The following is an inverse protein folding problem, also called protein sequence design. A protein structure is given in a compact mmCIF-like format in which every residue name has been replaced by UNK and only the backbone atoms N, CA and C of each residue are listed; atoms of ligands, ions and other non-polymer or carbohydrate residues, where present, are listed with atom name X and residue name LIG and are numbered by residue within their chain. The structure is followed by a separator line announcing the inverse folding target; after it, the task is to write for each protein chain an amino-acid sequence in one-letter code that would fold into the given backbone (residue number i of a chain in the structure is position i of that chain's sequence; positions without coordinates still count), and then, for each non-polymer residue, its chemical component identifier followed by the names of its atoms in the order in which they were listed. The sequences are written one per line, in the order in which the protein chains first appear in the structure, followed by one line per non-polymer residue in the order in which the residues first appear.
data_IF_479182354936
#
_entry.id   IF_479182354936
#
_cell.length_a   1.000
_cell.length_b   1.000
_cell.length_c   1.000
_cell.angle_alpha   90.00
_cell.angle_beta   90.00
_cell.angle_gamma   90.00
#
_symmetry.space_group_name_H-M   'P 1'
#
loop_
_entity.id
_entity.type
_entity.pdbx_description
1 polymer ?
#
# COMPACT_ATOMS: atom_id res chain seq x y z
N UNK A 1 5.30 -14.94 -20.55
CA UNK A 1 5.72 -14.80 -19.04
C UNK A 1 5.94 -13.11 -18.64
N UNK A 2 4.87 -12.68 -17.25
CA UNK A 2 4.95 -11.32 -16.75
C UNK A 2 6.41 -10.80 -16.36
N UNK A 3 7.23 -9.73 -16.25
CA UNK A 3 8.17 -8.91 -15.51
C UNK A 3 7.54 -8.02 -14.54
N UNK A 4 8.04 -8.21 -13.37
CA UNK A 4 7.29 -7.45 -12.24
C UNK A 4 8.38 -6.49 -12.37
N UNK A 5 8.37 -4.92 -12.41
CA UNK A 5 9.15 -3.89 -12.04
C UNK A 5 9.15 -3.22 -11.09
N UNK A 6 9.54 -3.01 -9.68
CA UNK A 6 9.16 -2.28 -8.46
C UNK A 6 9.64 -1.25 -8.75
N UNK A 7 8.62 0.49 -8.61
CA UNK A 7 9.16 1.60 -8.51
C UNK A 7 9.23 2.07 -7.28
N UNK A 8 10.75 2.25 -7.00
CA UNK A 8 11.33 2.34 -5.86
C UNK A 8 12.01 1.16 -5.32
N UNK A 9 13.34 1.79 -4.99
CA UNK A 9 14.59 0.80 -4.56
C UNK A 9 14.83 0.86 -3.23
N UNK A 10 14.39 1.80 -2.46
CA UNK A 10 14.67 2.04 -1.30
C UNK A 10 14.27 1.17 -0.34
N UNK A 11 14.07 1.29 1.52
CA UNK A 11 13.75 0.51 2.48
C UNK A 11 12.75 -0.49 2.06
N UNK A 12 11.24 0.36 1.87
CA UNK A 12 10.44 0.11 1.68
C UNK A 12 9.95 -1.18 0.02
N UNK A 13 10.60 -0.77 -0.89
CA UNK A 13 11.14 -1.04 -2.39
C UNK A 13 11.45 -2.71 -2.08
N UNK A 14 12.68 -2.88 -1.27
CA UNK A 14 12.98 -4.15 -0.52
C UNK A 14 12.13 -5.26 -0.19
N UNK A 15 11.42 -4.19 1.02
CA UNK A 15 10.54 -4.99 1.71
C UNK A 15 8.95 -5.91 0.42
N UNK A 16 9.10 -4.81 -0.05
CA UNK A 16 7.95 -5.32 -1.60
C UNK A 16 8.36 -6.41 -1.95
N UNK A 17 9.89 -6.32 -2.83
CA UNK A 17 10.43 -7.00 -3.20
C UNK A 17 10.35 -9.04 -2.28
N UNK A 18 10.72 -8.55 -1.79
CA UNK A 18 11.31 -9.52 -0.41
C UNK A 18 9.55 -10.44 0.16
N UNK A 19 8.27 -9.63 0.19
CA UNK A 19 6.94 -10.20 -0.60
C UNK A 19 6.36 -10.66 -1.42
N UNK A 20 7.19 -9.82 -2.99
CA UNK A 20 6.50 -10.10 -4.24
C UNK A 20 7.67 -11.72 -4.67
N UNK A 21 8.45 -12.29 -3.90
CA UNK A 21 8.90 -13.45 -4.24
C UNK A 21 8.64 -14.83 -3.42
N UNK A 22 7.85 -14.27 -2.80
CA UNK A 22 6.91 -15.38 -1.94
C UNK A 22 5.69 -15.41 -2.34
N UNK A 23 5.15 -14.63 -3.18
CA UNK A 23 3.54 -14.56 -3.43
C UNK A 23 2.86 -16.03 -3.97
N UNK A 24 2.29 -16.57 -4.26
CA UNK A 24 1.66 -17.72 -4.78
C UNK A 24 2.03 -17.53 -6.25
N UNK A 25 2.06 -16.50 -6.98
CA UNK A 25 1.79 -16.15 -8.46
C UNK A 25 2.97 -16.22 -9.22
N UNK A 26 4.24 -15.57 -7.76
CA UNK A 26 5.80 -15.90 -8.38
C UNK A 26 6.15 -17.51 -8.13
N UNK A 27 5.81 -18.24 -7.36
CA UNK A 27 6.06 -19.71 -6.90
C UNK A 27 5.32 -20.49 -8.29
N UNK A 28 4.84 -19.63 -8.62
CA UNK A 28 3.73 -20.73 -9.63
C UNK A 28 4.49 -20.23 -10.84
N UNK A 29 5.50 -19.37 -11.25
CA UNK A 29 5.81 -18.75 -13.02
C UNK A 29 4.85 -17.86 -13.30
N UNK A 30 4.20 -17.04 -12.65
CA UNK A 30 3.33 -15.90 -13.27
C UNK A 30 3.85 -14.90 -13.58
N UNK A 31 4.76 -14.68 -13.11
CA UNK A 31 5.80 -13.14 -13.08
C UNK A 31 7.19 -13.26 -12.41
N UNK A 32 8.14 -13.14 -13.03
CA UNK A 32 9.27 -13.05 -12.66
C UNK A 32 9.63 -11.33 -12.15
N UNK A 33 10.47 -10.98 -11.08
CA UNK A 33 10.82 -9.53 -10.72
C UNK A 33 12.10 -9.31 -11.43
N UNK A 34 11.93 -8.97 -12.82
CA UNK A 34 12.76 -8.09 -13.85
C UNK A 34 13.77 -6.39 -12.88
N UNK A 35 13.28 -6.07 -12.61
CA UNK A 35 14.03 -5.17 -11.25
C UNK A 35 13.27 -3.87 -10.83
N UNK A 36 14.13 -3.03 -10.24
CA UNK A 36 13.27 -1.85 -10.19
C UNK A 36 13.75 -0.68 -10.27
N UNK A 37 12.79 0.35 -10.70
CA UNK A 37 12.87 1.29 -10.85
C UNK A 37 12.63 2.64 -9.84
N UNK A 38 14.09 3.35 -9.85
CA UNK A 38 14.58 4.53 -9.05
C UNK A 38 15.45 5.46 -9.33
N UNK A 39 15.40 6.60 -9.50
CA UNK A 39 16.71 7.78 -10.00
C UNK A 39 17.77 7.49 -9.12
N UNK A 40 17.46 7.14 -8.11
CA UNK A 40 18.96 6.71 -7.32
C UNK A 40 19.77 5.54 -7.48
N UNK A 41 20.40 5.60 -8.76
CA UNK A 41 20.97 4.32 -9.27
C UNK A 41 22.42 3.65 -8.16
N UNK A 42 22.24 4.12 -7.18
CA UNK A 42 23.13 3.54 -6.13
C UNK A 42 22.44 3.13 -5.03
N UNK A 43 20.49 3.38 -4.83
CA UNK A 43 20.13 3.16 -3.61
C UNK A 43 20.52 1.97 -3.17
N UNK A 44 20.55 0.69 -3.91
CA UNK A 44 21.24 -0.70 -3.36
C UNK A 44 22.51 -0.63 -2.95
N UNK A 45 23.74 0.09 -3.22
CA UNK A 45 25.28 -0.27 -3.18
C UNK A 45 25.07 -0.38 -1.61
N UNK A 46 26.17 -1.64 -1.27
CA UNK A 46 26.72 -1.41 0.24
C UNK A 46 25.42 -2.44 1.14
N UNK A 47 23.97 -2.64 0.54
CA UNK A 47 23.65 -3.64 0.99
C UNK A 47 23.83 -5.27 1.03
N UNK A 48 23.58 -5.72 1.82
CA UNK A 48 23.59 -7.06 1.95
C UNK A 48 22.45 -8.12 1.53
N UNK A 49 22.38 -8.84 0.68
CA UNK A 49 21.15 -9.07 -0.45
C UNK A 49 21.22 -9.39 -1.87
N UNK A 50 20.84 -10.34 -2.80
CA UNK A 50 20.46 -10.46 -3.70
C UNK A 50 19.35 -10.16 -4.65
N UNK A 51 19.38 -8.78 -4.98
CA UNK A 51 18.50 -7.46 -5.37
C UNK A 51 18.65 -7.66 -6.81
N UNK A 52 17.26 -7.61 -7.69
CA UNK A 52 17.66 -7.12 -8.86
C UNK A 52 17.98 -6.16 -9.27
N UNK A 53 18.62 -5.34 -10.42
CA UNK A 53 19.23 -4.00 -11.07
C UNK A 53 18.00 -2.89 -10.86
N UNK A 54 18.43 -1.93 -10.22
CA UNK A 54 18.08 -0.38 -10.75
C UNK A 54 18.22 -0.57 -12.48
N UNK A 55 17.10 -0.23 -13.07
CA UNK A 55 17.74 -0.23 -14.49
C UNK A 55 17.18 1.14 -14.49
N UNK A 56 16.72 2.37 -14.49
CA UNK A 56 16.52 3.36 -14.65
C UNK A 56 15.48 4.06 -14.06
N UNK A 57 15.37 5.48 -14.00
CA UNK A 57 13.94 6.15 -13.49
C UNK A 57 12.58 5.91 -14.21
N UNK A 58 11.86 6.06 -13.47
CA UNK A 58 10.52 5.48 -13.51
C UNK A 58 10.26 6.34 -15.12
N UNK A 59 10.28 7.97 -14.98
CA UNK A 59 10.13 8.51 -15.87
C UNK A 59 10.91 8.20 -17.55
N UNK A 60 11.97 7.76 -17.39
CA UNK A 60 13.50 7.27 -18.22
C UNK A 60 12.56 6.16 -18.79
N UNK A 61 12.00 5.11 -18.31
CA UNK A 61 11.50 3.73 -18.36
C UNK A 61 10.35 3.83 -19.57
N UNK A 62 10.93 2.98 -20.97
CA UNK A 62 9.53 2.40 -21.76
C UNK A 62 9.26 1.11 -21.54
N UNK A 63 8.00 1.07 -21.23
CA UNK A 63 6.92 -0.07 -20.82
C UNK A 63 7.16 -1.23 -22.15
N UNK A 64 7.04 -2.45 -21.65
CA UNK A 64 7.34 -3.21 -22.62
C UNK A 64 5.62 -3.91 -22.29
N UNK A 65 5.58 -4.88 -23.56
CA UNK A 65 3.97 -5.78 -23.31
C UNK A 65 4.21 -6.40 -21.99
N UNK A 66 5.10 -7.04 -21.43
CA UNK A 66 5.27 -8.00 -20.93
C UNK A 66 5.04 -7.27 -19.45
N UNK A 67 5.95 -6.12 -19.41
CA UNK A 67 5.89 -5.74 -17.80
C UNK A 67 4.84 -5.46 -16.83
N UNK A 68 5.06 -5.62 -15.94
CA UNK A 68 3.58 -5.33 -14.97
C UNK A 68 4.34 -4.99 -13.39
N UNK A 69 3.55 -3.65 -13.21
CA UNK A 69 4.00 -2.85 -11.77
C UNK A 69 3.64 -2.69 -10.52
N UNK A 70 4.37 -2.85 -9.67
CA UNK A 70 4.02 -2.15 -8.29
C UNK A 70 4.61 -0.97 -7.75
N UNK A 71 3.69 0.27 -7.38
CA UNK A 71 4.91 1.55 -7.09
C UNK A 71 5.02 1.38 -5.04
N UNK A 72 6.31 1.07 -4.69
CA UNK A 72 6.78 0.89 -3.79
C UNK A 72 7.27 2.49 -2.83
N UNK A 73 6.27 3.48 -2.69
CA UNK A 73 6.45 4.48 -2.42
C UNK A 73 5.24 4.60 -0.95
N UNK A 74 5.91 4.83 0.12
CA UNK A 74 5.00 5.11 0.94
C UNK A 74 4.32 5.80 1.22
N UNK A 75 4.73 7.24 0.99
CA UNK A 75 3.60 8.43 0.80
C UNK A 75 2.73 8.31 -0.17
N UNK A 76 1.64 7.85 0.12
CA UNK A 76 0.46 8.48 -0.91
C UNK A 76 0.47 9.25 -2.06
N UNK A 77 0.57 10.24 -2.10
CA UNK A 77 1.31 11.51 -3.56
C UNK A 77 2.15 10.84 -3.99
N UNK A 78 3.18 10.55 -3.89
CA UNK A 78 3.91 9.77 -4.27
C UNK A 78 3.68 8.20 -5.36
N UNK A 79 3.21 7.73 -4.56
CA UNK A 79 2.31 6.71 -5.24
C UNK A 79 1.69 6.96 -6.20
N UNK A 80 0.62 7.72 -5.93
CA UNK A 80 -0.54 8.21 -7.06
C UNK A 80 0.57 8.79 -8.23
N UNK A 81 1.35 10.39 -7.46
CA UNK A 81 2.60 10.44 -8.76
C UNK A 81 2.92 9.32 -9.81
N UNK A 82 3.11 8.46 -9.45
CA UNK A 82 4.52 7.53 -10.17
C UNK A 82 2.68 6.10 -10.69
N UNK A 83 2.09 5.98 -10.17
CA UNK A 83 1.19 4.98 -10.71
C UNK A 83 0.22 5.87 -12.22
N UNK A 84 0.46 7.62 -11.96
CA UNK A 84 -0.30 8.49 -13.75
C UNK A 84 1.21 8.30 -14.41
N UNK A 85 2.42 8.59 -14.00
CA UNK A 85 3.46 8.64 -15.05
C UNK A 85 3.32 6.57 -15.93
N UNK A 86 3.23 5.81 -15.21
CA UNK A 86 3.16 4.51 -15.58
C UNK A 86 1.75 4.25 -16.21
N UNK A 87 0.84 4.51 -15.94
CA UNK A 87 -0.51 4.91 -16.52
C UNK A 87 -0.52 5.22 -18.02
N UNK A 88 0.52 6.11 -18.19
CA UNK A 88 0.31 7.11 -19.50
C UNK A 88 0.89 6.82 -20.12
N UNK A 89 2.22 5.58 -19.27
CA UNK A 89 3.03 4.91 -20.88
C UNK A 89 2.46 3.32 -21.02
N UNK A 90 0.69 3.32 -20.33
CA UNK A 90 -0.03 1.92 -20.88
C UNK A 90 0.64 0.50 -19.68
N UNK A 91 1.42 1.23 -18.71
CA UNK A 91 1.36 0.11 -17.74
C UNK A 91 0.14 0.09 -16.71
N UNK A 92 0.16 -1.47 -16.29
CA UNK A 92 -0.75 -2.22 -15.41
C UNK A 92 -0.23 -2.55 -14.10
N UNK A 93 -0.83 -2.31 -13.13
CA UNK A 93 -0.38 -2.44 -11.87
C UNK A 93 -0.45 -4.10 -11.40
N UNK A 94 0.11 -4.23 -10.03
CA UNK A 94 -0.40 -6.30 -9.41
C UNK A 94 -0.54 -5.55 -8.23
N UNK A 95 -1.23 -5.85 -7.22
CA UNK A 95 -1.31 -6.01 -6.37
C UNK A 95 -0.70 -7.26 -5.55
N UNK A 96 0.33 -6.92 -4.41
CA UNK A 96 1.24 -8.03 -3.70
C UNK A 96 0.17 -8.67 -2.55
N UNK A 97 0.09 -9.97 -2.40
CA UNK A 97 -0.68 -10.37 -1.39
C UNK A 97 -0.36 -11.55 -0.80
N UNK A 98 0.87 -10.92 0.50
CA UNK A 98 1.46 -11.82 1.27
C UNK A 98 0.41 -13.10 1.64
N UNK A 99 0.89 -14.40 1.77
CA UNK A 99 0.34 -15.89 1.81
C UNK A 99 -0.27 -15.74 3.40
N UNK A 100 0.15 -15.29 4.58
CA UNK A 100 0.04 -15.34 5.56
C UNK A 100 -1.08 -14.25 6.17
N UNK A 101 -2.05 -13.51 5.16
CA UNK A 101 -2.89 -12.57 5.03
C UNK A 101 -4.25 -13.00 5.26
N UNK A 102 -5.19 -13.38 5.95
CA UNK A 102 -6.37 -13.65 5.96
C UNK A 102 -7.45 -12.38 5.43
N UNK A 103 -8.03 -12.85 3.94
CA UNK A 103 -8.92 -12.99 3.55
C UNK A 103 -9.91 -13.22 3.33
N UNK A 104 -11.37 -12.66 3.52
CA UNK A 104 -12.60 -13.04 3.55
C UNK A 104 -12.84 -12.67 1.96
N UNK A 105 -13.71 -14.05 1.22
CA UNK A 105 -13.76 -14.05 0.05
C UNK A 105 -14.82 -13.03 -1.27
N UNK A 106 -15.74 -12.32 -0.01
CA UNK A 106 -16.46 -11.10 -0.34
C UNK A 106 -15.89 -9.57 -0.88
N UNK A 107 -14.45 -9.93 -0.12
CA UNK A 107 -13.48 -8.57 0.12
C UNK A 107 -12.90 -8.45 -1.10
N UNK A 108 -13.07 -6.90 -1.54
CA UNK A 108 -12.64 -6.36 -2.98
C UNK A 108 -11.01 -5.69 -2.56
N UNK A 109 -10.53 -5.73 -3.20
CA UNK A 109 -8.89 -5.59 -3.62
C UNK A 109 -8.64 -4.69 -4.80
N UNK A 110 -8.72 -3.53 -4.45
CA UNK A 110 -7.96 -3.26 -6.20
C UNK A 110 -6.55 -3.34 -6.51
N UNK A 111 -6.29 -2.89 -7.69
CA UNK A 111 -5.13 -3.24 -8.74
C UNK A 111 -4.15 -2.46 -7.55
N UNK A 112 -2.42 -2.81 -7.72
CA UNK A 112 -0.87 -2.22 -7.53
C UNK A 112 -1.28 -2.10 -5.48
N UNK A 113 -2.48 -2.75 -5.10
CA UNK A 113 -2.39 -2.68 -3.55
C UNK A 113 -1.52 -3.51 -2.76
N UNK A 114 -1.11 -3.35 -1.71
CA UNK A 114 0.08 -4.20 -0.98
C UNK A 114 -1.14 -4.82 0.57
N UNK A 115 -1.01 -5.95 0.66
CA UNK A 115 -1.70 -6.67 1.89
C UNK A 115 -0.47 -7.23 2.38
N UNK A 116 -0.28 -6.95 3.80
CA UNK A 116 1.10 -7.60 4.52
C UNK A 116 0.21 -8.86 5.20
N UNK A 117 1.40 -9.58 5.75
CA UNK A 117 1.14 -10.99 6.48
C UNK A 117 0.56 -10.84 7.33
N UNK A 118 -0.53 -11.61 7.74
CA UNK A 118 -1.17 -11.29 9.91
C UNK A 118 -2.24 -10.30 10.03
N UNK A 119 -2.60 -10.02 8.56
CA UNK A 119 -3.85 -8.77 8.70
C UNK A 119 -4.59 -10.08 8.21
N UNK A 120 -5.85 -9.29 8.97
CA UNK A 120 -7.13 -9.72 8.93
C UNK A 120 -8.21 -8.84 8.29
N UNK A 121 -8.80 -9.19 6.79
CA UNK A 121 -9.61 -8.80 6.02
C UNK A 121 -10.91 -9.32 5.88
N UNK A 122 -11.93 -8.81 6.79
CA UNK A 122 -13.35 -9.62 7.11
C UNK A 122 -13.92 -9.29 5.66
N UNK A 123 -15.56 -9.38 6.08
CA UNK A 123 -16.51 -9.91 4.73
C UNK A 123 -16.73 -8.64 4.43
N UNK A 124 -17.17 -8.21 3.54
CA UNK A 124 -17.29 -6.64 2.59
C UNK A 124 -16.10 -5.82 2.66
N UNK A 125 -15.27 -6.12 2.71
CA UNK A 125 -14.12 -4.95 2.83
C UNK A 125 -14.08 -4.64 1.28
N UNK A 126 -13.35 -3.06 1.41
CA UNK A 126 -13.26 -2.74 0.20
C UNK A 126 -11.97 -1.70 0.04
N UNK A 127 -11.39 -2.29 -0.72
CA UNK A 127 -10.21 -1.63 -0.57
C UNK A 127 -9.80 -0.98 -1.67
N UNK A 128 -9.39 -0.20 -1.99
CA UNK A 128 -9.26 0.99 -3.35
C UNK A 128 -7.49 0.35 -4.23
N UNK A 129 -7.29 1.11 -4.82
CA UNK A 129 -6.16 1.00 -6.02
C UNK A 129 -5.31 1.53 -4.97
N UNK A 130 -4.08 1.04 -5.39
CA UNK A 130 -2.90 1.41 -4.74
C UNK A 130 -2.82 1.36 -3.25
N UNK A 131 -3.28 1.06 -2.73
CA UNK A 131 -3.76 1.16 -0.97
C UNK A 131 -2.59 -0.39 -0.61
N UNK A 132 -2.26 0.43 0.72
CA UNK A 132 -1.21 -0.33 1.65
C UNK A 132 -2.34 -0.72 2.86
N UNK A 133 -1.89 -1.75 2.99
CA UNK A 133 -2.36 -2.57 4.75
C UNK A 133 -0.89 -3.28 5.36
N UNK A 134 -0.16 -2.83 6.09
CA UNK A 134 0.76 -3.25 6.62
C UNK A 134 0.40 -4.32 7.63
N UNK A 135 1.44 -5.12 7.68
CA UNK A 135 1.04 -5.97 8.93
C UNK A 135 0.14 -6.20 10.09
N UNK A 136 0.00 -7.08 10.74
CA UNK A 136 -1.26 -7.29 11.90
C UNK A 136 -2.40 -6.21 11.75
N UNK A 137 -2.55 -5.41 10.90
CA UNK A 137 -4.24 -4.78 10.88
C UNK A 137 -5.04 -5.63 10.40
N UNK A 138 -6.44 -4.94 11.50
CA UNK A 138 -7.68 -5.78 11.49
C UNK A 138 -8.53 -5.17 11.35
N UNK A 139 -9.30 -5.66 9.68
CA UNK A 139 -10.26 -4.88 8.78
C UNK A 139 -12.07 -5.42 9.14
N UNK A 140 -12.32 -4.90 10.05
CA UNK A 140 -13.61 -5.01 10.48
C UNK A 140 -14.69 -5.19 9.32
N UNK A 141 -15.93 -5.63 9.10
CA UNK A 141 -16.63 -6.11 8.38
C UNK A 141 -17.17 -4.69 7.50
N UNK A 142 -17.55 -4.73 6.22
CA UNK A 142 -17.65 -3.43 5.53
C UNK A 142 -17.09 -2.38 5.37
N UNK A 143 -15.51 -2.25 6.51
CA UNK A 143 -14.98 -1.09 5.88
C UNK A 143 -14.21 -1.05 4.60
N UNK A 144 -13.94 0.46 4.56
CA UNK A 144 -13.58 0.64 3.20
C UNK A 144 -12.44 1.77 3.47
N UNK A 145 -11.80 1.63 2.34
CA UNK A 145 -10.45 2.60 2.25
C UNK A 145 -10.17 2.47 1.01
N UNK A 146 -10.14 4.14 0.88
CA UNK A 146 -10.03 4.73 -0.51
C UNK A 146 -8.67 4.72 -1.47
N UNK A 147 -8.20 4.86 -2.30
CA UNK A 147 -7.16 4.90 -3.41
C UNK A 147 -5.87 5.70 -2.60
N UNK A 148 -4.71 4.92 -2.64
CA UNK A 148 -4.07 5.37 -2.08
C UNK A 148 -4.09 5.35 -0.57
N UNK A 149 -4.93 4.45 0.40
CA UNK A 149 -5.09 4.66 1.79
C UNK A 149 -3.75 3.82 1.87
N UNK A 150 -3.28 4.43 3.22
CA UNK A 150 -2.15 3.28 4.18
C UNK A 150 -2.82 3.33 5.26
N UNK A 151 -2.80 1.86 5.87
CA UNK A 151 -3.06 1.25 6.91
C UNK A 151 -1.66 0.72 7.53
N UNK A 152 -1.08 1.72 8.35
CA UNK A 152 0.52 1.01 8.91
C UNK A 152 0.17 -0.10 9.94
N UNK A 153 0.97 -1.07 10.49
CA UNK A 153 1.25 -1.87 11.37
C UNK A 153 0.53 -1.68 12.60
N UNK A 154 -0.08 -3.00 13.05
CA UNK A 154 -1.36 -3.17 14.07
C UNK A 154 -2.53 -2.08 14.08
N UNK A 155 -2.83 -1.75 12.96
CA UNK A 155 -4.10 -0.82 13.57
C UNK A 155 -5.38 -1.38 12.80
N UNK A 156 -6.30 -0.69 13.93
CA UNK A 156 -7.26 -1.58 13.41
C UNK A 156 -8.48 -0.88 13.22
N UNK A 157 -9.59 -1.36 11.99
CA UNK A 157 -10.40 -0.28 11.51
C UNK A 157 -11.58 -1.53 11.98
N UNK A 158 -12.79 -0.64 12.90
CA UNK A 158 -14.12 -1.48 13.22
C UNK A 158 -15.06 -1.55 11.92
N UNK A 159 -15.95 -2.30 11.88
CA UNK A 159 -16.77 -2.29 10.89
C UNK A 159 -17.71 -1.42 11.27
N UNK A 160 -17.77 -0.82 9.40
CA UNK A 160 -18.60 -0.10 8.91
C UNK A 160 -17.20 1.05 8.55
N UNK A 161 -16.03 1.60 9.53
CA UNK A 161 -15.10 2.26 9.31
C UNK A 161 -15.08 2.72 8.04
N UNK A 162 -14.58 4.04 7.05
CA UNK A 162 -14.25 4.55 5.78
C UNK A 162 -13.00 5.21 6.52
N UNK A 163 -12.11 5.26 5.62
CA UNK A 163 -10.81 5.91 5.25
C UNK A 163 -10.99 6.31 3.98
N UNK A 164 -10.71 7.73 3.58
CA UNK A 164 -10.66 8.35 2.90
C UNK A 164 -9.29 8.99 1.46
N UNK A 165 -9.12 8.79 0.25
CA UNK A 165 -8.20 8.99 -0.35
C UNK A 165 -7.31 9.44 -0.15
N UNK A 166 -5.85 9.09 -0.29
CA UNK A 166 -4.50 9.23 0.53
C UNK A 166 -4.37 9.86 1.83
N UNK A 167 -5.64 9.21 3.19
CA UNK A 167 -5.35 8.93 3.81
C UNK A 167 -4.13 8.13 4.61
N UNK A 168 -3.72 8.36 5.61
CA UNK A 168 -3.04 7.18 6.12
C UNK A 168 -3.34 7.23 7.86
N UNK A 169 -3.24 6.14 8.15
CA UNK A 169 -3.68 5.55 9.56
C UNK A 169 -1.89 5.14 10.46
N UNK A 170 -1.35 6.07 10.67
CA UNK A 170 0.04 5.71 11.66
C UNK A 170 -0.03 4.29 12.67
N UNK A 171 0.78 3.85 12.40
CA UNK A 171 0.92 2.84 13.79
C UNK A 171 0.01 2.51 15.15
N UNK A 172 -0.37 1.20 15.19
CA UNK A 172 -1.26 1.44 16.53
C UNK A 172 -2.57 1.80 16.36
N UNK A 173 -2.97 2.98 15.17
CA UNK A 173 -4.05 3.76 15.10
C UNK A 173 -5.18 2.75 15.12
N UNK A 174 -6.40 3.60 15.53
CA UNK A 174 -8.07 2.90 15.83
C UNK A 174 -8.80 3.64 15.07
N UNK A 175 -9.82 3.24 14.20
CA UNK A 175 -10.63 3.72 13.67
C UNK A 175 -11.65 3.62 14.70
N UNK A 176 -12.42 3.73 15.08
CA UNK A 176 -13.93 3.06 15.67
C UNK A 176 -15.13 2.72 14.65
N UNK A 177 -15.73 1.74 15.06
CA UNK A 177 -16.88 1.24 14.20
C UNK A 177 -18.10 2.36 13.82
N UNK A 178 -18.24 2.72 12.37
CA UNK A 178 -18.88 3.82 11.77
C UNK A 178 -18.78 4.90 11.90
N UNK A 179 -17.30 4.77 12.01
CA UNK A 179 -16.67 6.34 11.57
C UNK A 179 -15.59 6.43 10.42
N UNK A 180 -15.44 7.77 10.17
CA UNK A 180 -15.36 8.29 8.89
C UNK A 180 -14.01 9.47 9.17
N UNK A 181 -13.00 9.00 8.41
CA UNK A 181 -11.63 9.81 8.27
C UNK A 181 -11.91 10.19 6.72
N UNK A 182 -11.54 11.39 6.31
CA UNK A 182 -11.86 11.99 5.04
C UNK A 182 -10.90 11.82 3.70
N UNK A 183 -10.23 12.84 3.07
CA UNK A 183 -9.42 12.38 1.94
C UNK A 183 -8.31 13.29 2.65
N UNK A 184 -6.74 12.79 2.37
CA UNK A 184 -5.58 13.93 2.81
C UNK A 184 -5.83 13.73 4.77
N UNK A 185 -6.18 12.27 5.12
CA UNK A 185 -6.06 12.81 6.43
C UNK A 185 -5.03 11.87 6.61
N UNK A 186 -4.43 12.41 8.01
CA UNK A 186 -3.18 11.89 8.81
C UNK A 186 -3.73 11.41 10.13
N UNK A 187 -3.59 10.24 10.56
CA UNK A 187 -3.64 10.00 11.87
C UNK A 187 -3.05 9.00 12.81
N UNK A 188 -1.93 10.01 13.79
CA UNK A 188 -0.64 9.98 14.41
C UNK A 188 -0.86 8.47 15.15
N UNK A 189 0.49 8.38 15.13
CA UNK A 189 0.81 6.52 15.92
C UNK A 189 -0.18 6.36 17.18
N UNK A 190 -0.70 5.18 17.72
CA UNK A 190 -1.81 5.20 18.84
C UNK A 190 -2.43 6.06 18.94
N UNK A 191 -3.12 6.23 18.16
CA UNK A 191 -4.57 7.60 18.49
C UNK A 191 -5.83 6.94 17.94
N UNK A 192 -6.41 6.95 19.06
CA UNK A 192 -7.80 6.50 18.71
C UNK A 192 -9.22 7.30 18.44
N UNK A 193 -9.63 7.26 16.81
CA UNK A 193 -10.25 8.03 16.23
C UNK A 193 -11.76 7.70 16.73
N UNK A 194 -12.86 8.44 17.52
CA UNK A 194 -13.62 8.47 17.97
C UNK A 194 -14.80 8.93 17.28
N UNK A 195 -14.32 9.98 16.57
CA UNK A 195 -15.57 10.95 15.42
C UNK A 195 -14.91 11.12 14.10
N UNK A 196 -16.11 11.44 13.16
CA UNK A 196 -15.47 11.58 12.11
C UNK A 196 -14.50 13.06 11.83
N UNK A 197 -13.10 12.92 11.01
CA UNK A 197 -12.38 13.81 10.66
C UNK A 197 -12.40 14.04 9.13
N UNK A 198 -12.31 15.55 9.15
CA UNK A 198 -12.73 16.10 7.25
C UNK A 198 -11.23 15.80 6.80
N UNK A 199 -11.54 15.99 5.79
CA UNK A 199 -10.37 16.27 4.63
C UNK A 199 -9.31 16.91 5.07
N UNK A 200 -8.37 16.70 5.13
CA UNK A 200 -6.97 17.24 4.95
C UNK A 200 -6.16 17.75 6.46
N UNK A 201 -6.86 17.07 7.55
CA UNK A 201 -6.78 17.39 8.50
C UNK A 201 -5.88 16.42 8.91
N UNK A 202 -4.74 16.67 10.18
CA UNK A 202 -4.24 16.01 11.20
C UNK A 202 -4.79 15.62 12.38
N UNK A 203 -4.86 14.63 12.77
CA UNK A 203 -5.56 14.14 14.19
C UNK A 203 -4.80 13.34 15.42
N UNK A 204 -4.40 13.14 16.20
CA UNK A 204 -3.26 12.88 17.68
C UNK A 204 -4.15 12.42 18.64
N UNK A 205 -4.18 11.60 18.89
CA UNK A 205 -4.13 11.31 20.64
C UNK A 205 -5.37 10.08 20.99
N UNK A 206 -5.29 9.92 21.80
CA UNK A 206 -6.64 8.85 22.60
C UNK A 206 -7.05 9.56 23.76
N UNK A 207 -8.64 10.29 23.89
CA UNK A 207 -9.28 9.97 22.03
C UNK A 207 -8.62 11.31 20.93
N UNK A 208 -8.49 11.09 20.15
CA UNK A 208 -7.89 11.49 18.79
C UNK A 208 -8.59 13.18 18.61
N UNK A 209 -7.28 14.15 18.57
CA UNK A 209 -7.51 15.58 18.40
C UNK A 209 -6.84 16.28 17.52
N UNK A 210 -7.53 17.09 16.46
CA UNK A 210 -6.57 18.26 15.37
C UNK A 210 -5.52 18.60 16.06
N UNK A 211 -4.49 18.60 15.10
CA UNK A 211 -2.96 19.40 15.42
C UNK A 211 -3.12 20.05 14.34
N UNK A 212 -2.54 21.11 14.99
CA UNK A 212 -1.97 21.78 14.04
C UNK A 212 -0.09 21.69 13.91
N UNK A 213 0.62 21.36 12.87
CA UNK A 213 1.84 21.62 12.46
C UNK A 213 2.31 22.56 12.00
#
# INVERSE_FOLDING_TARGET
MKHLLIVGARGWGREVYAAAIKTQAYLDGEYTVKGFLDSKQDALAGLRGDYPPIICAPEDYEVQPDDIFFIAMGEPKWRKHYAEIIEAKGGHFISIICKSASINKTAIIGEGSFISGWSCISDNVHIGKHAIVHLFCDLGHDVKIGNYGTIEAYSFLGGYAEVGECSTMHVRSTLIRHKKIGNNVEVGSSSVVMRNVKDGLHVFGNPAKIINF
#
